data_IF_669846557847
#
_entry.id   IF_669846557847
#
_cell.length_a   1.000
_cell.length_b   1.000
_cell.length_c   1.000
_cell.angle_alpha   90.00
_cell.angle_beta   90.00
_cell.angle_gamma   90.00
#
_symmetry.space_group_name_H-M   'P 1'
#
loop_
_entity.id
_entity.type
_entity.pdbx_description
1 polymer ?
#
# COMPACT_ATOMS: atom_id res chain seq x y z
N UNK A 1 -26.83 -0.08 3.17
CA UNK A 1 -26.43 0.53 2.28
C UNK A 1 -25.34 1.54 3.47
N UNK A 2 -24.38 0.49 3.64
CA UNK A 2 -23.07 1.28 4.70
C UNK A 2 -22.63 2.26 4.19
N UNK A 3 -22.57 3.54 4.47
CA UNK A 3 -22.32 4.67 3.70
C UNK A 3 -20.75 4.81 4.04
N UNK A 4 -20.07 4.22 2.56
CA UNK A 4 -18.35 4.13 2.52
C UNK A 4 -18.01 5.40 2.85
N UNK A 5 -16.92 5.63 3.43
CA UNK A 5 -15.92 7.00 3.58
C UNK A 5 -16.22 7.62 2.59
N UNK A 6 -16.76 8.60 2.73
CA UNK A 6 -16.74 9.41 1.05
C UNK A 6 -15.37 10.38 0.75
N UNK A 7 -15.31 9.52 -0.43
CA UNK A 7 -14.06 10.42 -1.46
C UNK A 7 -14.07 11.86 -1.50
N UNK A 8 -13.93 13.07 -0.87
CA UNK A 8 -14.23 14.58 -1.69
C UNK A 8 -13.03 14.89 -2.48
N UNK A 9 -13.22 15.37 -3.65
CA UNK A 9 -12.36 15.86 -4.48
C UNK A 9 -12.31 17.13 -3.76
N UNK A 10 -11.17 17.77 -3.70
CA UNK A 10 -10.50 18.80 -3.30
C UNK A 10 -9.82 19.37 -4.81
N UNK A 11 -9.96 20.85 -5.16
CA UNK A 11 -9.51 21.13 -6.06
C UNK A 11 -8.01 22.20 -5.45
N UNK A 12 -7.11 21.90 -4.95
CA UNK A 12 -5.90 22.48 -4.54
C UNK A 12 -5.18 23.92 -5.37
N UNK A 13 -5.69 25.01 -5.22
CA UNK A 13 -4.80 26.17 -5.64
C UNK A 13 -3.94 26.31 -4.94
N UNK A 14 -2.62 26.30 -5.53
CA UNK A 14 -1.13 26.44 -5.26
C UNK A 14 -0.99 27.82 -5.63
N UNK A 15 -1.09 28.80 -4.33
CA UNK A 15 -1.27 29.97 -4.45
C UNK A 15 0.58 30.40 -3.71
N UNK A 16 1.01 30.76 -4.82
CA UNK A 16 2.61 30.72 -4.98
C UNK A 16 2.72 32.21 -3.58
N UNK A 17 3.20 32.11 -2.84
CA UNK A 17 3.13 33.50 -1.46
C UNK A 17 4.72 33.52 -1.61
N UNK A 18 5.30 34.37 -2.46
CA UNK A 18 6.32 35.39 -2.57
C UNK A 18 5.64 36.70 -1.54
N UNK A 19 6.58 36.08 -0.13
CA UNK A 19 6.53 36.94 1.33
C UNK A 19 7.26 38.44 0.27
N UNK A 20 6.59 39.89 0.79
CA UNK A 20 7.28 41.03 1.25
C UNK A 20 6.46 41.35 2.37
N UNK A 21 6.75 41.61 3.35
CA UNK A 21 5.99 42.16 4.72
C UNK A 21 5.53 43.12 5.26
N UNK A 22 4.42 43.30 5.64
CA UNK A 22 4.44 44.46 6.98
C UNK A 22 3.16 44.42 8.05
N UNK A 23 3.69 43.33 9.51
CA UNK A 23 3.34 44.30 10.66
C UNK A 23 1.58 44.69 10.44
N UNK A 24 0.94 44.07 11.26
CA UNK A 24 -0.07 44.77 12.40
C UNK A 24 -1.14 43.88 13.00
N UNK A 25 -0.82 44.16 14.51
CA UNK A 25 -1.49 43.70 15.19
C UNK A 25 -2.64 44.16 15.74
N UNK A 26 -3.85 43.87 15.83
CA UNK A 26 -5.27 44.07 16.55
C UNK A 26 -5.99 42.88 16.67
N UNK A 27 -6.23 43.27 18.22
CA UNK A 27 -7.61 42.78 18.98
C UNK A 27 -8.83 42.89 18.57
N UNK A 28 -9.91 42.09 18.92
CA UNK A 28 -11.38 42.40 19.05
C UNK A 28 -12.54 41.15 18.82
N UNK A 29 -12.47 40.70 19.16
CA UNK A 29 -14.26 40.37 19.51
C UNK A 29 -15.18 39.80 18.80
N UNK A 30 -15.96 38.64 19.47
CA UNK A 30 -17.07 37.95 18.79
C UNK A 30 -18.13 38.80 18.57
N UNK A 31 -18.98 37.84 17.76
CA UNK A 31 -20.28 37.27 17.86
C UNK A 31 -21.89 38.21 16.70
N UNK A 32 -22.30 37.23 16.17
CA UNK A 32 -23.33 37.87 15.68
C UNK A 32 -24.27 37.64 14.48
N UNK A 33 -24.85 36.76 13.95
CA UNK A 33 -25.99 36.26 13.50
C UNK A 33 -26.59 37.39 12.21
N UNK A 34 -27.27 36.06 11.51
CA UNK A 34 -28.13 36.54 10.12
C UNK A 34 -28.43 37.41 9.42
N UNK A 35 -28.30 37.64 7.91
CA UNK A 35 -29.43 37.15 7.48
C UNK A 35 -29.71 37.47 5.99
N UNK A 36 -30.16 36.54 4.99
CA UNK A 36 -30.64 36.35 3.72
C UNK A 36 -31.34 37.99 3.27
N UNK A 37 -30.41 38.45 1.80
CA UNK A 37 -31.65 39.32 0.81
C UNK A 37 -30.92 38.88 -0.59
N UNK A 38 -31.58 38.23 -1.49
CA UNK A 38 -31.18 38.42 -3.12
C UNK A 38 -31.37 39.73 -3.56
N UNK A 39 -30.41 40.47 -4.58
CA UNK A 39 -30.95 40.90 -5.89
C UNK A 39 -30.19 40.98 -7.13
N UNK A 40 -30.35 40.23 -8.14
CA UNK A 40 -29.05 40.50 -9.64
C UNK A 40 -29.69 41.88 -9.86
N UNK A 41 -28.77 42.08 -10.54
CA UNK A 41 -29.19 43.28 -12.16
C UNK A 41 -28.03 42.88 -12.99
N UNK A 42 -28.25 42.96 -14.32
CA UNK A 42 -27.11 42.36 -14.90
C UNK A 42 -27.10 44.14 -15.90
N UNK A 43 -26.03 43.86 -16.84
CA UNK A 43 -25.32 44.88 -17.99
C UNK A 43 -25.40 46.00 -17.92
N UNK A 44 -24.73 46.27 -19.44
CA UNK A 44 -24.43 47.75 -19.33
C UNK A 44 -22.76 48.02 -20.31
N UNK A 45 -22.94 47.70 -21.38
CA UNK A 45 -21.85 47.54 -22.44
C UNK A 45 -21.29 49.10 -22.75
N UNK A 46 -20.01 49.47 -22.48
CA UNK A 46 -19.14 50.61 -23.96
C UNK A 46 -18.22 50.59 -23.57
N UNK A 47 -16.83 50.13 -24.56
CA UNK A 47 -16.58 50.71 -25.92
C UNK A 47 -16.17 51.83 -26.41
N UNK A 48 -14.67 51.05 -26.78
CA UNK A 48 -14.35 51.85 -28.00
C UNK A 48 -12.71 51.53 -28.13
N UNK A 49 -12.25 51.04 -29.01
CA UNK A 49 -11.52 51.36 -30.40
C UNK A 49 -9.94 51.52 -29.97
N UNK A 50 -9.06 50.31 -30.66
CA UNK A 50 -8.53 50.99 -31.90
C UNK A 50 -7.33 51.25 -31.94
N UNK A 51 -6.18 50.88 -32.26
CA UNK A 51 -4.81 51.10 -32.45
C UNK A 51 -3.75 50.10 -32.98
N UNK A 52 -3.54 49.86 -34.51
CA UNK A 52 -2.47 48.98 -34.83
C UNK A 52 -1.37 49.73 -35.00
N UNK A 53 -0.36 48.72 -34.50
CA UNK A 53 1.19 48.39 -35.09
C UNK A 53 2.01 47.35 -34.69
N UNK A 54 2.50 47.12 -35.70
CA UNK A 54 3.01 45.30 -36.41
C UNK A 54 4.54 45.88 -36.13
N UNK A 55 5.47 45.53 -35.23
CA UNK A 55 6.78 45.26 -34.41
C UNK A 55 7.21 44.36 -34.08
N UNK A 56 7.73 43.78 -35.06
CA UNK A 56 8.25 41.81 -34.71
C UNK A 56 9.96 42.18 -33.89
N UNK A 57 10.07 41.02 -32.76
CA UNK A 57 11.16 40.68 -32.58
C UNK A 57 11.29 39.91 -31.01
N UNK A 58 11.93 38.93 -30.82
CA UNK A 58 12.15 38.07 -29.48
C UNK A 58 11.30 37.81 -28.70
N UNK A 59 10.90 36.31 -29.32
CA UNK A 59 9.95 35.10 -28.29
C UNK A 59 10.64 34.87 -27.48
N UNK A 60 10.60 35.34 -25.98
CA UNK A 60 11.03 34.70 -25.09
C UNK A 60 10.04 33.86 -24.95
N UNK A 61 9.76 32.06 -25.40
CA UNK A 61 8.67 31.05 -25.46
C UNK A 61 8.92 31.34 -23.68
N UNK A 62 7.79 31.64 -22.67
CA UNK A 62 8.00 31.26 -21.68
C UNK A 62 6.92 30.16 -21.30
N UNK A 63 7.47 29.42 -20.86
CA UNK A 63 6.61 27.71 -20.68
C UNK A 63 5.60 28.13 -19.72
N UNK A 64 4.37 28.39 -20.49
CA UNK A 64 3.24 28.15 -19.95
C UNK A 64 2.69 26.68 -20.27
N UNK A 65 3.60 25.90 -18.95
CA UNK A 65 2.96 24.68 -18.07
C UNK A 65 1.82 24.97 -17.31
N UNK A 66 0.43 25.13 -18.04
CA UNK A 66 -0.57 24.84 -17.44
C UNK A 66 -0.16 23.74 -16.60
N UNK A 67 -0.30 24.03 -14.89
CA UNK A 67 0.29 23.19 -13.99
C UNK A 67 -1.43 22.15 -13.79
N UNK A 68 -1.44 20.61 -14.20
CA UNK A 68 -3.02 20.27 -14.04
C UNK A 68 -2.52 19.84 -12.38
N UNK A 69 -4.25 21.01 -11.85
CA UNK A 69 -4.17 20.54 -10.87
C UNK A 69 -4.71 19.32 -10.83
N UNK A 70 -4.50 18.14 -10.39
CA UNK A 70 -5.00 17.50 -9.89
C UNK A 70 -6.03 17.36 -9.06
N UNK A 71 -7.30 16.95 -8.65
CA UNK A 71 -8.23 17.03 -7.99
C UNK A 71 -7.86 15.77 -6.81
N UNK A 72 -7.33 16.34 -5.35
CA UNK A 72 -7.19 15.25 -4.26
C UNK A 72 -8.01 15.15 -4.03
N UNK A 73 -8.05 13.37 -4.16
CA UNK A 73 -8.92 12.38 -2.88
C UNK A 73 -8.96 12.55 -1.71
N UNK A 74 -9.94 12.80 -1.40
CA UNK A 74 -9.29 13.03 0.27
C UNK A 74 -10.42 11.85 0.84
N UNK A 75 -9.88 10.96 2.09
CA UNK A 75 -11.30 10.30 3.00
C UNK A 75 -11.59 11.16 3.82
N UNK A 76 -12.74 10.71 4.30
CA UNK A 76 -13.75 11.24 5.28
C UNK A 76 -13.07 11.15 6.63
N UNK A 77 -12.50 11.89 7.46
CA UNK A 77 -12.17 11.65 8.74
C UNK A 77 -13.27 12.45 9.81
N UNK A 78 -14.03 11.90 10.05
CA UNK A 78 -15.08 12.78 11.10
C UNK A 78 -14.79 12.67 12.67
N UNK A 79 -15.40 13.62 13.58
CA UNK A 79 -15.31 14.31 14.73
C UNK A 79 -14.93 12.92 15.47
N UNK A 80 -16.13 11.99 15.30
CA UNK A 80 -16.38 10.69 15.76
C UNK A 80 -15.30 9.91 16.02
N UNK A 81 -14.20 9.85 14.82
CA UNK A 81 -12.91 8.86 14.21
C UNK A 81 -11.99 9.52 15.33
N UNK A 82 -11.92 11.09 15.41
CA UNK A 82 -11.13 11.61 17.34
C UNK A 82 -11.84 11.13 17.91
N UNK A 83 -12.92 10.73 18.51
CA UNK A 83 -13.09 10.94 19.96
C UNK A 83 -13.06 9.67 20.71
N UNK A 84 -11.67 10.46 21.22
CA UNK A 84 -11.59 9.24 22.51
C UNK A 84 -12.28 9.22 23.96
N UNK A 85 -13.04 9.93 23.95
CA UNK A 85 -13.54 9.82 25.63
C UNK A 85 -14.69 9.17 25.64
N UNK A 86 -15.08 9.17 27.21
CA UNK A 86 -15.77 8.07 27.47
C UNK A 86 -16.46 8.26 28.86
N UNK A 87 -17.69 7.97 28.90
CA UNK A 87 -18.31 7.79 30.24
C UNK A 87 -17.79 6.15 30.96
N UNK A 88 -16.66 6.50 32.14
CA UNK A 88 -16.31 5.22 33.10
C UNK A 88 -17.67 4.34 33.70
N UNK A 89 -18.72 5.01 34.20
CA UNK A 89 -19.42 4.63 35.03
C UNK A 89 -20.82 4.09 34.17
N UNK A 90 -21.24 4.91 33.15
CA UNK A 90 -21.61 4.08 32.12
C UNK A 90 -21.56 2.94 31.25
N UNK A 91 -20.04 2.89 31.00
CA UNK A 91 -19.56 1.73 30.68
C UNK A 91 -19.38 0.63 31.17
N UNK A 92 -19.69 -0.91 30.22
CA UNK A 92 -19.34 -1.80 30.41
C UNK A 92 -18.74 -2.24 30.70
N UNK A 93 -17.91 -3.03 32.16
CA UNK A 93 -16.81 -3.21 31.97
C UNK A 93 -16.54 -5.05 31.65
N UNK A 94 -15.43 -5.18 30.97
CA UNK A 94 -14.78 -6.42 30.60
C UNK A 94 -13.76 -6.86 31.72
N UNK A 95 -13.79 -7.48 32.81
CA UNK A 95 -12.63 -8.04 33.18
C UNK A 95 -12.06 -9.19 32.86
N UNK A 96 -10.69 -9.34 31.80
CA UNK A 96 -10.23 -10.82 31.21
C UNK A 96 -9.68 -11.26 32.66
N UNK A 97 -9.71 -12.82 32.37
CA UNK A 97 -9.22 -13.57 33.36
C UNK A 97 -8.96 -15.15 32.78
N UNK A 98 -8.48 -15.78 33.69
CA UNK A 98 -8.38 -17.09 32.97
C UNK A 98 -9.61 -17.73 32.59
N UNK A 99 -9.58 -18.45 30.99
CA UNK A 99 -10.59 -19.16 31.10
C UNK A 99 -12.23 -18.10 30.44
N UNK A 100 -12.23 -17.11 30.55
CA UNK A 100 -12.80 -15.95 29.54
C UNK A 100 -13.48 -16.78 28.78
N UNK A 101 -12.91 -17.11 27.79
CA UNK A 101 -13.44 -17.66 26.76
C UNK A 101 -14.05 -16.65 25.56
N UNK A 102 -14.59 -16.87 24.99
CA UNK A 102 -15.54 -16.30 24.22
C UNK A 102 -16.70 -14.87 24.61
N UNK A 103 -16.03 -13.48 24.46
CA UNK A 103 -17.08 -12.81 24.89
C UNK A 103 -17.92 -12.18 23.61
N UNK A 104 -19.32 -12.00 23.41
CA UNK A 104 -19.99 -11.86 22.40
C UNK A 104 -20.59 -10.23 23.08
N UNK A 105 -20.65 -9.41 22.25
CA UNK A 105 -20.79 -7.97 22.46
C UNK A 105 -21.96 -8.08 21.07
N UNK A 106 -23.29 -7.87 21.94
CA UNK A 106 -24.70 -8.10 21.03
C UNK A 106 -25.74 -6.82 20.71
N UNK A 107 -24.93 -5.84 21.48
CA UNK A 107 -25.84 -4.45 22.24
C UNK A 107 -24.26 -3.48 21.79
N UNK A 108 -24.92 -2.38 21.02
CA UNK A 108 -24.20 -0.94 21.25
C UNK A 108 -23.85 -0.76 22.08
N UNK A 109 -22.77 0.13 22.56
CA UNK A 109 -22.30 0.98 23.63
C UNK A 109 -20.82 1.03 23.97
N UNK A 110 -20.25 1.35 24.72
CA UNK A 110 -18.89 1.27 25.33
C UNK A 110 -18.61 0.46 26.24
N UNK A 111 -17.99 -0.33 26.04
CA UNK A 111 -17.12 -1.53 26.78
C UNK A 111 -15.68 -1.00 27.56
N UNK A 112 -15.44 -0.75 28.32
CA UNK A 112 -14.41 -0.93 29.31
C UNK A 112 -13.47 -2.57 29.63
N UNK A 113 -12.59 -2.50 28.99
CA UNK A 113 -11.56 -3.90 28.87
C UNK A 113 -10.49 -4.22 29.64
N UNK A 114 -10.39 -4.93 30.35
CA UNK A 114 -8.85 -3.95 31.14
C UNK A 114 -8.64 -6.16 31.59
N UNK A 115 -7.82 -6.23 32.03
CA UNK A 115 -6.97 -7.08 32.34
C UNK A 115 -6.03 -8.21 31.43
N UNK A 116 -6.14 -9.93 31.57
CA UNK A 116 -5.05 -10.53 31.16
C UNK A 116 -6.13 -12.33 31.01
N UNK A 117 -5.68 -12.75 30.16
CA UNK A 117 -6.30 -13.61 29.52
C UNK A 117 -5.17 -14.67 28.44
N UNK A 118 -5.31 -15.59 28.35
CA UNK A 118 -4.16 -16.62 27.96
C UNK A 118 -4.39 -17.22 26.26
N UNK A 119 -6.28 -17.33 26.67
CA UNK A 119 -7.27 -17.87 25.79
C UNK A 119 -8.87 -17.33 25.82
N UNK A 120 -8.83 -16.19 25.16
CA UNK A 120 -10.30 -15.46 24.82
C UNK A 120 -10.10 -14.56 23.67
N UNK A 121 -11.71 -14.33 23.24
CA UNK A 121 -11.65 -13.74 22.35
C UNK A 121 -12.93 -12.67 22.73
N UNK A 122 -12.96 -11.49 21.74
CA UNK A 122 -13.70 -10.98 22.11
C UNK A 122 -14.84 -10.18 20.76
N UNK A 123 -15.72 -10.68 20.47
CA UNK A 123 -16.75 -11.23 19.45
C UNK A 123 -17.32 -10.07 19.13
N UNK A 124 -18.05 -9.09 18.58
CA UNK A 124 -19.02 -7.82 18.25
C UNK A 124 -19.68 -8.04 17.02
N UNK A 125 -20.87 -8.05 17.31
CA UNK A 125 -22.35 -8.48 16.35
C UNK A 125 -23.58 -7.36 16.90
N UNK A 126 -23.27 -6.47 16.46
CA UNK A 126 -24.46 -5.51 16.92
C UNK A 126 -25.05 -5.18 15.61
N UNK A 127 -24.91 -5.17 14.66
CA UNK A 127 -25.67 -5.01 13.83
C UNK A 127 -25.09 -3.56 12.56
N UNK A 128 -25.62 -3.44 11.61
CA UNK A 128 -24.81 -2.90 10.54
C UNK A 128 -25.34 -1.11 10.87
N UNK A 129 -26.47 -0.31 11.63
CA UNK A 129 -26.28 0.77 11.97
C UNK A 129 -25.77 1.26 13.45
N UNK A 130 -25.20 0.14 14.10
CA UNK A 130 -25.12 0.08 15.70
C UNK A 130 -23.65 0.23 15.73
N UNK A 131 -22.94 1.36 16.37
CA UNK A 131 -21.44 1.50 17.13
C UNK A 131 -21.16 0.88 18.02
N UNK A 132 -19.83 0.49 18.26
CA UNK A 132 -19.68 -0.14 19.84
C UNK A 132 -18.23 0.38 20.07
N UNK A 133 -17.84 1.32 21.08
CA UNK A 133 -16.51 1.13 21.45
C UNK A 133 -16.12 0.16 22.44
N UNK A 134 -14.70 -0.05 22.40
CA UNK A 134 -13.64 -0.91 23.21
C UNK A 134 -12.57 0.22 23.43
N UNK A 135 -12.81 0.16 24.69
CA UNK A 135 -11.68 0.56 25.00
C UNK A 135 -10.76 -0.06 25.97
N UNK A 136 -9.72 -0.16 25.28
CA UNK A 136 -8.83 -1.27 25.85
C UNK A 136 -8.00 -0.95 27.03
N UNK A 137 -7.90 -0.96 28.09
CA UNK A 137 -6.67 -0.51 29.23
C UNK A 137 -5.64 -2.08 29.89
N UNK A 138 -4.80 -1.28 29.37
CA UNK A 138 -4.00 -2.51 30.25
C UNK A 138 -4.17 -3.84 29.57
N UNK A 139 -4.53 -4.19 28.76
CA UNK A 139 -5.26 -5.70 28.36
C UNK A 139 -3.94 -6.46 27.73
N UNK A 140 -4.17 -7.81 28.12
CA UNK A 140 -3.47 -8.78 27.63
C UNK A 140 -4.05 -9.84 27.45
N UNK A 141 -4.78 -10.17 25.75
CA UNK A 141 -5.53 -11.09 25.39
C UNK A 141 -4.67 -12.00 23.87
N UNK A 142 -4.73 -12.69 24.74
CA UNK A 142 -4.23 -14.00 23.59
C UNK A 142 -5.48 -14.92 23.63
N UNK A 143 -5.56 -15.31 21.81
CA UNK A 143 -6.77 -16.42 21.33
C UNK A 143 -5.58 -17.36 20.85
N UNK A 144 -5.89 -18.56 21.45
CA UNK A 144 -5.10 -19.62 21.44
C UNK A 144 -5.35 -20.23 19.56
N UNK A 145 -6.41 -20.20 18.90
CA UNK A 145 -6.99 -20.33 17.67
C UNK A 145 -7.55 -19.88 16.47
N UNK A 146 -7.34 -18.31 17.06
CA UNK A 146 -8.40 -17.53 16.07
C UNK A 146 -8.12 -15.94 16.57
N UNK A 147 -8.94 -14.98 15.87
CA UNK A 147 -8.76 -13.81 16.53
C UNK A 147 -8.95 -13.29 18.13
N UNK A 148 -8.24 -12.22 18.50
CA UNK A 148 -8.03 -11.85 19.58
C UNK A 148 -9.34 -10.99 19.56
N UNK A 149 -9.50 -10.39 18.74
CA UNK A 149 -10.65 -8.94 18.61
C UNK A 149 -11.68 -9.59 17.24
N UNK A 150 -12.49 -9.90 16.73
CA UNK A 150 -13.29 -10.42 15.57
C UNK A 150 -15.17 -9.00 15.71
N UNK A 151 -14.40 -8.21 15.11
CA UNK A 151 -15.60 -7.78 14.05
C UNK A 151 -16.98 -8.24 13.03
N UNK A 152 -18.39 -9.09 13.14
CA UNK A 152 -19.01 -9.94 12.61
C UNK A 152 -19.67 -8.48 11.70
N UNK A 153 -20.17 -7.70 12.84
CA UNK A 153 -20.77 -6.43 12.27
C UNK A 153 -21.50 -5.58 13.29
N UNK A 154 -21.02 -4.29 12.45
CA UNK A 154 -21.32 -2.92 13.08
C UNK A 154 -21.60 -2.20 12.04
N UNK A 155 -21.97 -0.88 12.31
CA UNK A 155 -21.70 0.28 11.40
C UNK A 155 -20.54 0.81 11.69
N UNK A 156 -19.46 1.18 12.87
CA UNK A 156 -18.10 1.20 13.23
C UNK A 156 -17.91 0.76 14.55
N UNK A 157 -16.73 0.48 14.56
CA UNK A 157 -16.23 -0.17 15.66
C UNK A 157 -14.83 0.64 16.17
N UNK A 158 -14.76 1.45 16.92
CA UNK A 158 -13.63 2.17 17.81
C UNK A 158 -13.30 1.79 18.70
N UNK A 159 -11.83 1.22 18.50
CA UNK A 159 -10.66 0.55 19.63
C UNK A 159 -10.13 1.89 20.24
N UNK A 160 -10.63 2.20 21.19
CA UNK A 160 -10.03 3.51 21.78
C UNK A 160 -8.62 2.82 23.04
N UNK A 161 -7.37 3.19 22.83
CA UNK A 161 -5.87 2.58 23.34
C UNK A 161 -6.03 3.68 24.20
N UNK A 162 -5.74 2.85 25.82
CA UNK A 162 -5.24 3.80 26.95
C UNK A 162 -4.30 2.67 27.07
N UNK A 163 -3.25 3.03 28.49
CA UNK A 163 -2.31 2.02 28.86
C UNK A 163 -1.33 1.69 27.68
N UNK A 164 -1.26 0.41 28.08
CA UNK A 164 -0.24 -0.74 27.24
C UNK A 164 -1.44 -2.17 26.98
N UNK A 165 -1.45 -2.44 25.43
CA UNK A 165 -2.42 -3.37 25.20
C UNK A 165 -1.84 -4.40 24.66
N UNK A 166 -1.84 -5.94 24.80
CA UNK A 166 -1.15 -6.50 24.13
C UNK A 166 -1.83 -7.77 23.41
N UNK A 167 -2.17 -7.89 22.10
CA UNK A 167 -2.64 -8.34 21.49
C UNK A 167 -2.16 -9.86 20.86
N UNK A 168 -2.51 -10.63 20.62
CA UNK A 168 -1.88 -12.24 19.55
C UNK A 168 -2.52 -13.30 19.65
N UNK A 169 -2.41 -13.88 18.89
CA UNK A 169 -3.03 -15.52 18.26
C UNK A 169 -1.79 -16.38 18.70
N UNK A 170 -2.70 -17.80 19.25
CA UNK A 170 -1.55 -19.17 18.82
C UNK A 170 -1.22 -19.52 17.78
N UNK A 171 -1.20 -19.01 16.74
CA UNK A 171 -0.25 -19.41 15.60
C UNK A 171 -1.08 -20.55 14.52
N UNK A 172 -2.60 -20.84 14.61
CA UNK A 172 -3.60 -20.52 14.04
C UNK A 172 -4.81 -20.09 13.78
N UNK A 173 -5.40 -19.87 12.77
CA UNK A 173 -6.80 -19.88 12.75
C UNK A 173 -7.46 -20.66 12.06
N UNK A 174 -8.16 -21.15 13.61
CA UNK A 174 -9.41 -22.34 12.96
C UNK A 174 -10.62 -22.02 12.75
N UNK A 175 -11.37 -22.07 11.41
CA UNK A 175 -12.43 -21.60 10.87
C UNK A 175 -13.53 -22.13 12.39
N UNK A 176 -14.24 -20.74 12.90
CA UNK A 176 -15.26 -20.66 13.76
C UNK A 176 -16.90 -20.15 13.01
N UNK A 177 -16.62 -19.95 11.51
CA UNK A 177 -17.50 -19.52 10.80
C UNK A 177 -17.00 -19.32 8.99
N UNK A 178 -17.60 -18.73 8.29
CA UNK A 178 -17.26 -18.50 7.08
C UNK A 178 -16.61 -17.59 6.44
N UNK A 179 -15.66 -16.39 7.55
CA UNK A 179 -15.58 -15.53 7.23
C UNK A 179 -14.27 -15.31 7.40
N UNK A 180 -13.32 -16.30 7.29
CA UNK A 180 -11.99 -16.67 6.78
C UNK A 180 -11.10 -15.50 7.54
N UNK A 181 -11.38 -15.45 9.21
CA UNK A 181 -10.37 -15.11 9.89
C UNK A 181 -8.94 -15.50 9.94
N UNK A 182 -8.30 -14.28 9.79
CA UNK A 182 -6.99 -14.45 9.03
C UNK A 182 -5.90 -12.88 9.82
N UNK A 183 -6.42 -12.74 11.10
CA UNK A 183 -5.65 -11.33 11.54
C UNK A 183 -5.50 -11.07 13.53
N UNK A 184 -4.88 -10.90 14.27
CA UNK A 184 -5.02 -10.54 15.35
C UNK A 184 -6.27 -9.46 15.89
N UNK A 185 -6.49 -8.64 14.74
CA UNK A 185 -7.81 -7.77 15.11
C UNK A 185 -8.22 -8.12 13.53
N UNK A 186 -9.43 -8.37 13.36
CA UNK A 186 -10.03 -9.05 12.33
C UNK A 186 -11.10 -7.99 12.56
N UNK A 187 -11.94 -7.40 11.45
CA UNK A 187 -13.14 -6.69 11.21
C UNK A 187 -13.34 -7.17 9.86
N UNK A 188 -14.73 -7.28 9.46
CA UNK A 188 -15.70 -7.18 8.50
C UNK A 188 -16.06 -6.01 8.02
N UNK A 189 -16.08 -5.00 8.98
CA UNK A 189 -16.78 -3.44 8.53
C UNK A 189 -15.76 -2.32 9.18
N UNK A 190 -16.25 -1.21 8.95
CA UNK A 190 -15.69 -0.23 9.48
C UNK A 190 -14.60 0.28 10.94
N UNK A 191 -13.53 0.24 10.85
CA UNK A 191 -12.52 -0.07 12.23
C UNK A 191 -11.90 0.90 12.31
N UNK A 192 -11.96 1.85 13.54
CA UNK A 192 -11.25 3.30 13.79
C UNK A 192 -10.77 2.77 15.05
N UNK A 193 -9.23 3.18 14.97
CA UNK A 193 -8.31 2.97 16.25
C UNK A 193 -7.41 4.33 16.52
N UNK A 194 -8.11 4.38 17.82
CA UNK A 194 -7.28 6.13 18.62
C UNK A 194 -7.21 5.67 19.54
N UNK A 195 -7.05 7.16 20.29
CA UNK A 195 -6.23 7.24 21.79
C UNK A 195 -4.94 7.32 21.78
N UNK A 196 -4.10 6.97 22.93
CA UNK A 196 -2.58 7.71 22.74
C UNK A 196 -1.63 6.06 23.65
N UNK A 197 -2.80 5.30 24.20
CA UNK A 197 -1.79 3.80 24.39
C UNK A 197 -1.16 3.65 23.31
N UNK A 198 -0.57 2.11 23.60
CA UNK A 198 0.22 1.13 22.93
C UNK A 198 -0.48 0.24 22.65
N UNK A 199 -0.47 -0.17 21.17
CA UNK A 199 -0.85 -1.50 20.84
C UNK A 199 0.06 -2.48 20.09
N UNK A 200 0.26 -3.41 21.33
CA UNK A 200 1.67 -4.81 20.83
C UNK A 200 0.94 -5.67 20.05
N UNK A 201 1.40 -6.12 19.06
CA UNK A 201 0.74 -7.50 18.60
C UNK A 201 1.96 -8.08 17.71
N UNK A 202 2.17 -9.41 18.28
CA UNK A 202 3.28 -10.73 17.66
C UNK A 202 1.73 -11.43 16.54
N UNK A 203 2.08 -11.23 15.64
CA UNK A 203 1.06 -12.09 14.85
C UNK A 203 2.34 -12.77 13.72
N UNK A 204 2.16 -14.52 14.72
CA UNK A 204 3.35 -15.53 14.55
C UNK A 204 2.75 -16.17 13.18
N UNK A 205 1.62 -16.24 12.42
CA UNK A 205 0.58 -16.41 11.42
C UNK A 205 0.38 -15.23 10.89
N UNK A 206 0.26 -15.17 9.54
CA UNK A 206 -0.66 -14.14 8.51
C UNK A 206 -0.73 -12.49 9.31
N UNK A 207 -1.68 -11.57 9.05
CA UNK A 207 -1.81 -10.60 9.32
C UNK A 207 -1.97 -10.44 10.83
N UNK A 208 -1.53 -8.82 10.93
CA UNK A 208 -1.81 -8.47 12.68
C UNK A 208 -3.20 -7.79 12.78
N UNK A 209 -3.98 -6.63 11.63
CA UNK A 209 -5.24 -5.87 11.42
C UNK A 209 -5.43 -5.98 10.31
N UNK A 210 -6.81 -6.97 10.39
CA UNK A 210 -7.38 -6.55 9.15
C UNK A 210 -8.62 -5.64 9.19
N UNK A 211 -8.65 -5.06 8.40
CA UNK A 211 -10.13 -4.49 8.14
C UNK A 211 -10.71 -4.66 6.52
N UNK A 212 -11.91 -5.63 6.56
CA UNK A 212 -12.63 -5.62 5.26
C UNK A 212 -13.06 -4.27 4.28
N UNK A 213 -13.65 -3.46 5.19
CA UNK A 213 -14.43 -1.90 5.13
C UNK A 213 -13.22 -0.81 4.64
N UNK A 214 -13.59 0.05 5.30
CA UNK A 214 -13.13 1.14 5.48
C UNK A 214 -12.22 1.23 7.02
N UNK A 215 -10.76 2.02 7.02
CA UNK A 215 -10.04 1.48 8.36
C UNK A 215 -9.51 3.30 8.58
N UNK A 216 -9.81 3.78 9.71
CA UNK A 216 -9.10 4.92 10.23
C UNK A 216 -8.29 5.01 11.49
N UNK A 217 -6.75 5.60 11.35
CA UNK A 217 -5.61 5.83 12.43
C UNK A 217 -6.00 6.95 13.12
N UNK A 218 -6.22 7.38 14.37
CA UNK A 218 -6.57 8.74 14.86
C UNK A 218 -5.06 9.15 15.46
N UNK A 219 -4.10 8.26 16.04
CA UNK A 219 -3.32 8.28 17.51
C UNK A 219 -2.81 6.79 18.16
N UNK A 220 -2.49 6.80 18.90
CA UNK A 220 -1.68 5.68 19.49
C UNK A 220 -0.18 5.24 19.14
N UNK A 221 0.54 4.18 19.73
CA UNK A 221 1.49 3.43 19.64
C UNK A 221 1.37 2.68 18.57
N UNK A 222 1.69 1.47 18.09
CA UNK A 222 1.89 0.33 17.37
C UNK A 222 3.36 -0.35 17.19
N UNK A 223 3.06 -1.62 18.05
CA UNK A 223 4.22 -1.97 17.64
C UNK A 223 3.86 -3.60 17.00
N UNK A 224 3.95 -3.24 15.71
CA UNK A 224 3.46 -4.52 14.94
C UNK A 224 4.78 -5.58 14.62
N UNK A 225 4.16 -6.66 14.52
CA UNK A 225 5.02 -8.07 13.92
C UNK A 225 3.53 -8.92 13.51
N UNK A 226 4.20 -9.07 12.14
CA UNK A 226 3.28 -10.18 11.31
C UNK A 226 4.31 -10.67 10.09
N UNK A 227 3.97 -11.90 9.79
CA UNK A 227 4.41 -13.15 8.71
C UNK A 227 3.49 -12.79 7.34
N UNK A 228 2.66 -11.52 7.74
CA UNK A 228 2.34 -11.30 6.31
C UNK A 228 1.85 -9.64 6.44
N UNK A 229 1.09 -9.18 6.41
CA UNK A 229 1.20 -7.59 6.56
C UNK A 229 0.90 -6.87 8.06
N UNK A 230 1.58 -5.96 8.77
CA UNK A 230 1.08 -5.49 9.97
C UNK A 230 -0.18 -4.79 9.51
N UNK A 231 -1.03 -4.11 8.48
CA UNK A 231 -1.89 -3.56 8.45
C UNK A 231 -2.57 -3.62 7.27
N UNK A 232 -3.87 -4.66 6.66
CA UNK A 232 -4.23 -4.69 5.84
C UNK A 232 -5.52 -3.96 5.46
N UNK A 233 -6.62 -3.43 4.58
CA UNK A 233 -7.96 -3.01 4.27
C UNK A 233 -8.17 -3.31 3.25
N UNK A 234 -9.19 -3.86 2.88
CA UNK A 234 -9.72 -4.28 1.16
C UNK A 234 -10.18 -2.65 0.69
N UNK A 235 -10.37 -2.17 1.39
CA UNK A 235 -11.08 -0.71 0.90
C UNK A 235 -10.38 0.45 1.09
N UNK A 236 -10.36 1.09 2.23
CA UNK A 236 -9.59 2.36 2.39
C UNK A 236 -8.99 3.34 3.72
N UNK A 237 -8.37 3.29 3.41
CA UNK A 237 -7.16 3.60 5.31
C UNK A 237 -6.95 5.41 4.65
N UNK A 238 -7.39 5.78 6.31
CA UNK A 238 -6.94 7.35 6.71
C UNK A 238 -5.85 7.43 7.91
N UNK A 239 -4.65 7.69 7.90
CA UNK A 239 -4.22 7.84 9.15
C UNK A 239 -3.70 9.20 9.34
N UNK A 240 -4.19 9.69 10.41
CA UNK A 240 -4.17 11.51 10.86
C UNK A 240 -2.77 11.67 11.92
N UNK A 241 -2.57 10.46 12.42
CA UNK A 241 -1.17 10.57 13.13
C UNK A 241 -1.24 9.34 14.19
N UNK A 242 0.16 9.05 14.80
CA UNK A 242 0.57 7.75 15.55
C UNK A 242 2.07 7.73 15.68
N UNK A 243 2.59 6.89 15.92
CA UNK A 243 4.04 5.84 16.02
C UNK A 243 3.48 4.82 15.24
N UNK A 244 4.13 4.22 14.50
CA UNK A 244 4.05 2.96 13.70
C UNK A 244 5.94 2.51 13.69
N UNK A 245 5.78 1.47 14.91
CA UNK A 245 6.71 -0.10 14.24
C UNK A 245 6.73 -0.76 13.94
N UNK A 246 6.71 -1.10 12.47
CA UNK A 246 5.78 -2.13 11.82
C UNK A 246 6.99 -3.28 11.47
N UNK A 247 7.10 -4.24 11.80
CA UNK A 247 8.09 -5.80 10.97
C UNK A 247 7.46 -6.84 10.50
N UNK A 248 7.01 -6.72 9.31
CA UNK A 248 5.99 -7.65 8.21
C UNK A 248 7.00 -8.43 7.86
N UNK A 249 6.27 -9.24 7.28
CA UNK A 249 7.26 -10.07 6.10
C UNK A 249 6.98 -9.79 4.47
N UNK A 250 5.34 -8.72 4.60
CA UNK A 250 4.55 -8.83 3.01
C UNK A 250 4.80 -7.28 3.09
N UNK A 251 3.61 -6.74 3.37
CA UNK A 251 3.44 -5.27 3.36
C UNK A 251 3.31 -4.48 4.97
N UNK A 252 3.78 -3.44 4.92
CA UNK A 252 3.83 -2.82 6.16
C UNK A 252 1.92 -2.07 6.50
N UNK A 253 2.14 -1.57 5.75
CA UNK A 253 0.37 -1.35 5.35
C UNK A 253 0.18 -1.45 4.26
N UNK A 254 -1.02 -2.12 3.42
CA UNK A 254 -1.61 -2.51 2.48
C UNK A 254 -3.05 -2.46 2.64
N UNK A 255 -3.59 -1.63 1.77
CA UNK A 255 -4.64 -1.25 1.16
C UNK A 255 -5.04 -1.57 -0.36
N UNK A 256 -6.32 -2.08 -0.99
CA UNK A 256 -6.83 -2.26 -1.76
C UNK A 256 -6.89 -1.08 -2.75
N UNK A 257 -7.46 0.13 -2.19
CA UNK A 257 -8.03 1.38 -2.59
C UNK A 257 -7.22 2.23 -2.16
N UNK A 258 -7.95 3.57 -1.38
CA UNK A 258 -6.83 4.62 -0.67
C UNK A 258 -6.16 4.92 0.80
N UNK A 259 -4.80 4.86 0.21
CA UNK A 259 -4.06 5.38 1.32
C UNK A 259 -3.46 6.33 1.77
N UNK A 260 -4.70 7.00 2.79
CA UNK A 260 -4.33 8.89 3.00
C UNK A 260 -3.58 8.72 4.29
N UNK A 261 -2.66 9.39 4.46
CA UNK A 261 -1.68 10.07 5.67
C UNK A 261 -1.25 11.25 6.21
N UNK A 262 -1.71 11.95 6.95
CA UNK A 262 -2.06 13.41 7.01
C UNK A 262 -0.73 13.67 7.81
N UNK A 263 -0.13 12.33 8.45
CA UNK A 263 0.61 12.56 9.59
C UNK A 263 1.20 11.41 10.34
N UNK A 264 2.24 11.49 11.14
CA UNK A 264 2.65 10.58 12.28
C UNK A 264 4.06 9.92 11.97
N UNK A 265 4.62 9.23 12.65
CA UNK A 265 5.83 8.34 13.03
C UNK A 265 6.05 6.92 12.68
N UNK A 266 6.46 6.88 11.30
CA UNK A 266 7.40 5.07 10.30
C UNK A 266 7.72 4.73 10.91
N UNK A 267 8.55 3.89 11.51
CA UNK A 267 9.60 2.90 11.67
C UNK A 267 9.28 1.56 10.92
N UNK A 268 9.28 1.30 9.69
CA UNK A 268 9.34 0.28 8.93
C UNK A 268 10.32 -0.65 8.50
N UNK A 269 9.73 -2.50 8.71
CA UNK A 269 11.10 -3.60 7.72
C UNK A 269 9.95 -4.23 6.98
N UNK A 270 9.57 -4.54 5.80
CA UNK A 270 8.44 -5.02 4.97
C UNK A 270 9.49 -5.55 3.38
N UNK A 271 8.26 -6.51 3.61
CA UNK A 271 8.34 -6.29 1.65
C UNK A 271 8.39 -5.05 0.88
N UNK A 272 7.31 -4.88 0.84
CA UNK A 272 7.02 -3.57 0.74
C UNK A 272 6.10 -2.75 1.65
N UNK A 273 6.78 -1.42 1.86
CA UNK A 273 6.44 -0.31 3.06
C UNK A 273 5.57 -0.24 2.86
N UNK A 274 4.63 1.06 1.62
CA UNK A 274 3.25 1.20 1.54
C UNK A 274 2.87 0.90 0.22
N UNK A 275 1.71 0.52 0.48
CA UNK A 275 0.76 -0.40 -0.65
C UNK A 275 -0.55 -0.18 -0.70
N UNK A 276 -0.66 0.56 -2.12
CA UNK A 276 -2.20 1.39 -2.49
C UNK A 276 -2.55 1.46 -3.90
N UNK A 277 -3.75 1.34 -4.24
CA UNK A 277 -3.86 2.03 -5.50
C UNK A 277 -3.96 2.99 -6.14
N UNK A 278 -4.22 4.26 -4.86
CA UNK A 278 -4.38 5.92 -4.64
C UNK A 278 -3.51 5.69 -3.34
N UNK A 279 -2.45 6.48 -3.28
CA UNK A 279 -1.39 6.69 -2.24
C UNK A 279 -1.20 8.22 -1.90
N UNK A 280 -1.68 8.68 -0.80
CA UNK A 280 -1.60 10.37 -0.25
C UNK A 280 -0.87 10.28 0.86
N UNK A 281 0.29 11.13 0.72
CA UNK A 281 1.09 11.82 1.98
C UNK A 281 1.25 13.00 1.95
N UNK A 282 0.20 13.36 3.07
CA UNK A 282 0.01 14.95 3.29
C UNK A 282 1.51 15.31 4.06
N UNK A 283 1.76 14.50 5.23
CA UNK A 283 2.83 15.11 6.48
C UNK A 283 3.40 13.43 6.93
N UNK A 284 4.17 13.40 7.52
CA UNK A 284 4.85 12.72 8.21
C UNK A 284 6.42 12.61 8.81
N UNK A 285 7.02 11.82 9.19
CA UNK A 285 8.02 10.68 9.57
C UNK A 285 8.35 9.83 9.13
N UNK A 286 8.87 9.36 7.88
CA UNK A 286 9.01 7.62 7.57
C UNK A 286 10.57 7.33 7.53
N UNK A 287 10.77 6.04 7.91
CA UNK A 287 11.69 5.16 7.86
C UNK A 287 11.61 4.17 6.78
N UNK A 288 11.36 3.65 6.21
CA UNK A 288 11.48 2.86 5.49
C UNK A 288 12.41 1.62 5.13
N UNK A 289 12.64 0.48 5.45
CA UNK A 289 13.67 -0.45 5.21
C UNK A 289 12.65 -1.56 3.91
N UNK A 290 12.60 -1.50 3.02
CA UNK A 290 12.02 -2.40 2.02
C UNK A 290 13.02 -3.60 1.10
N UNK A 291 12.30 -4.24 1.19
CA UNK A 291 13.20 -5.68 0.55
C UNK A 291 12.34 -6.11 -0.61
N UNK A 292 11.36 -5.18 -1.21
CA UNK A 292 10.56 -5.40 -2.47
C UNK A 292 10.70 -3.72 -2.48
N UNK A 293 9.58 -3.01 -3.17
CA UNK A 293 8.79 -1.90 -3.21
C UNK A 293 9.11 -1.03 -1.82
N UNK A 294 9.96 0.42 -1.87
CA UNK A 294 9.71 1.45 -0.70
C UNK A 294 8.13 1.58 -0.50
N UNK A 295 7.48 2.27 -1.57
CA UNK A 295 5.80 2.46 -1.56
C UNK A 295 5.40 2.17 -3.20
N UNK A 296 4.41 1.32 -3.00
CA UNK A 296 4.16 1.10 -4.71
C UNK A 296 2.52 1.52 -4.33
N UNK A 297 2.25 2.10 -5.62
CA UNK A 297 0.92 3.03 -6.10
C UNK A 297 0.35 1.40 -7.42
N UNK A 298 -0.23 0.24 -6.80
CA UNK A 298 -0.24 -0.58 -8.13
C UNK A 298 -1.77 -1.02 -8.13
N UNK A 299 -2.66 -1.28 -9.43
CA UNK A 299 -3.41 -1.10 -9.58
C UNK A 299 -4.47 -2.71 -8.90
N UNK A 300 -5.09 -1.92 -7.83
CA UNK A 300 -5.91 -2.91 -6.97
C UNK A 300 -7.35 -3.35 -7.32
N UNK A 301 -8.05 -2.00 -7.19
CA UNK A 301 -8.93 -1.79 -7.99
C UNK A 301 -9.64 -0.88 -9.04
N UNK A 302 -10.55 -1.18 -9.95
CA UNK A 302 -10.77 -0.61 -11.09
C UNK A 302 -11.35 1.15 -10.89
N UNK A 303 -11.67 1.38 -9.55
CA UNK A 303 -12.46 2.72 -9.22
C UNK A 303 -11.42 4.28 -9.53
N UNK A 304 -9.62 3.59 -9.26
CA UNK A 304 -8.93 4.66 -9.16
C UNK A 304 -7.62 4.44 -10.27
N UNK A 305 -7.26 5.10 -10.68
CA UNK A 305 -5.72 5.02 -11.63
C UNK A 305 -4.60 5.07 -10.43
N UNK A 306 -3.74 4.21 -10.40
CA UNK A 306 -2.82 3.64 -9.75
C UNK A 306 -1.88 4.92 -9.43
N UNK A 307 -1.64 5.78 -8.39
CA UNK A 307 -1.58 7.15 -8.39
C UNK A 307 -0.41 6.84 -6.87
N UNK A 308 0.49 7.73 -6.33
CA UNK A 308 1.24 8.22 -5.45
C UNK A 308 1.28 9.88 -5.49
N UNK A 309 0.82 10.20 -4.80
CA UNK A 309 0.87 11.95 -4.18
C UNK A 309 1.65 12.22 -2.97
N UNK A 310 2.74 12.87 -3.13
CA UNK A 310 3.53 13.21 -1.89
C UNK A 310 3.21 15.00 -2.15
N UNK A 311 2.69 15.11 -0.35
CA UNK A 311 2.51 16.87 -0.29
C UNK A 311 3.21 17.49 0.60
N UNK A 312 3.85 16.42 1.37
CA UNK A 312 4.63 16.97 2.69
C UNK A 312 5.52 15.96 3.39
N UNK A 313 6.15 16.00 4.45
CA UNK A 313 6.76 14.91 5.23
C UNK A 313 8.19 14.96 5.12
N UNK A 314 8.79 13.87 5.64
CA UNK A 314 10.36 13.66 5.66
C UNK A 314 10.75 12.09 5.58
N UNK A 315 10.39 11.59 4.27
CA UNK A 315 10.60 10.71 3.82
C UNK A 315 12.18 9.86 3.89
N UNK A 316 12.01 8.90 4.12
CA UNK A 316 13.34 7.97 4.08
C UNK A 316 13.62 6.86 3.56
N UNK A 317 13.46 6.02 2.37
CA UNK A 317 13.56 4.67 1.66
C UNK A 317 14.90 3.94 1.87
N UNK A 318 14.90 3.43 2.02
CA UNK A 318 16.56 2.84 1.58
C UNK A 318 15.80 0.77 1.27
N UNK A 319 16.49 0.63 0.19
CA UNK A 319 16.08 -0.52 -0.63
C UNK A 319 16.83 -1.94 -0.21
N UNK A 320 16.49 -2.72 -0.22
CA UNK A 320 17.57 -4.55 -0.46
C UNK A 320 18.14 -4.32 -1.71
N UNK A 321 18.85 -5.13 -1.79
CA UNK A 321 19.19 -5.92 -3.21
C UNK A 321 18.16 -6.72 -3.67
N UNK A 322 17.95 -6.24 -4.90
CA UNK A 322 16.65 -7.05 -5.63
C UNK A 322 17.00 -6.45 -6.96
N UNK A 323 15.24 -6.54 -7.89
CA UNK A 323 14.80 -5.93 -8.64
C UNK A 323 13.62 -5.29 -7.99
N UNK A 324 13.85 -3.84 -7.22
CA UNK A 324 13.31 -3.38 -6.53
C UNK A 324 13.12 -1.97 -6.58
N UNK A 325 12.17 -1.14 -6.11
CA UNK A 325 12.20 0.53 -6.19
C UNK A 325 11.85 0.87 -5.25
N UNK A 326 12.36 2.26 -4.72
CA UNK A 326 12.21 3.14 -3.79
C UNK A 326 11.16 3.64 -3.97
N UNK A 327 10.31 3.62 -5.21
CA UNK A 327 8.62 4.47 -5.29
C UNK A 327 8.45 3.43 -6.56
N UNK A 328 7.63 2.43 -6.86
CA UNK A 328 6.87 2.37 -8.23
C UNK A 328 5.38 2.86 -8.11
N UNK A 329 4.97 3.21 -9.23
CA UNK A 329 3.61 3.25 -9.58
C UNK A 329 2.99 3.09 -11.09
N UNK A 330 2.46 1.72 -10.87
CA UNK A 330 1.65 1.53 -12.28
C UNK A 330 0.99 2.52 -12.68
N UNK A 331 0.69 3.67 -12.41
CA UNK A 331 0.17 5.34 -13.02
C UNK A 331 0.75 6.37 -12.80
N UNK A 332 0.20 7.19 -11.73
CA UNK A 332 0.90 9.04 -11.60
C UNK A 332 1.63 8.71 -10.53
N UNK A 333 2.73 9.57 -10.44
CA UNK A 333 3.26 10.38 -9.40
C UNK A 333 3.79 11.35 -8.95
N UNK A 334 3.19 12.12 -8.23
CA UNK A 334 2.97 13.79 -8.02
C UNK A 334 3.58 14.05 -6.92
N UNK A 335 4.78 14.83 -6.82
CA UNK A 335 5.84 15.30 -5.88
C UNK A 335 5.29 16.66 -5.43
N UNK A 336 5.07 17.19 -4.77
CA UNK A 336 4.42 18.72 -4.65
C UNK A 336 4.97 19.32 -3.30
N UNK A 337 5.66 18.63 -2.33
CA UNK A 337 6.22 19.06 -1.30
C UNK A 337 6.91 18.07 -0.40
N UNK A 338 7.57 18.43 0.87
CA UNK A 338 8.43 17.59 1.78
C UNK A 338 9.77 17.70 1.29
N UNK A 339 10.66 16.27 1.99
CA UNK A 339 11.82 15.80 1.57
C UNK A 339 11.50 14.10 1.10
N UNK A 340 12.18 13.75 0.50
CA UNK A 340 12.42 12.22 0.04
C UNK A 340 13.55 11.82 -0.21
N UNK A 341 13.51 11.05 0.86
CA UNK A 341 15.60 10.27 0.25
C UNK A 341 14.96 8.86 -0.02
N UNK A 342 15.69 8.67 -1.28
CA UNK A 342 15.86 7.26 -1.60
C UNK A 342 17.21 6.13 -1.70
N UNK A 343 17.41 5.42 -1.04
CA UNK A 343 19.17 4.81 -1.30
C UNK A 343 18.45 3.07 -1.46
N UNK A 344 19.18 2.94 -3.17
CA UNK A 344 18.35 2.10 -3.52
C UNK A 344 19.30 1.86 -4.81
N UNK A 345 18.72 0.19 -5.91
CA UNK A 345 19.71 0.02 -7.27
C UNK A 345 18.58 0.94 -8.16
N UNK A 346 17.35 0.23 -7.94
CA UNK A 346 16.39 1.20 -8.57
C UNK A 346 15.33 1.86 -7.93
N UNK A 347 14.93 2.73 -8.32
CA UNK A 347 14.67 3.99 -7.32
C UNK A 347 13.50 4.45 -7.51
N UNK A 348 13.00 4.73 -8.59
CA UNK A 348 11.90 5.20 -9.26
C UNK A 348 11.39 4.95 -10.28
N UNK A 349 10.47 3.65 -10.33
CA UNK A 349 9.64 3.39 -11.66
C UNK A 349 7.94 4.04 -11.98
N UNK A 350 7.33 4.37 -12.97
CA UNK A 350 6.41 4.93 -13.09
C UNK A 350 5.96 4.50 -14.64
N UNK A 351 4.71 4.34 -14.77
CA UNK A 351 4.12 4.14 -16.13
C UNK A 351 3.17 4.77 -16.55
N UNK A 352 2.93 5.92 -15.80
CA UNK A 352 2.30 7.22 -16.10
C UNK A 352 2.71 8.66 -16.61
N UNK A 353 2.26 9.41 -15.58
CA UNK A 353 2.67 10.93 -15.81
C UNK A 353 3.82 11.42 -14.26
N UNK A 354 4.28 11.59 -14.20
CA UNK A 354 5.85 12.10 -13.46
C UNK A 354 5.73 12.98 -13.33
N UNK A 355 5.33 14.20 -12.25
CA UNK A 355 5.58 15.74 -12.05
C UNK A 355 5.47 15.94 -10.86
N UNK A 356 7.22 16.12 -10.64
CA UNK A 356 8.02 17.34 -9.31
C UNK A 356 7.38 19.09 -9.30
N UNK A 357 6.13 19.35 -9.06
CA UNK A 357 5.83 20.61 -8.72
C UNK A 357 6.61 21.46 -7.12
N UNK A 358 7.29 20.80 -6.33
CA UNK A 358 7.79 20.78 -5.38
C UNK A 358 8.75 20.08 -4.52
N UNK A 359 9.17 20.39 -3.60
CA UNK A 359 9.89 19.24 -2.58
C UNK A 359 11.30 19.20 -2.68
N UNK A 360 12.12 18.56 -1.84
CA UNK A 360 13.41 18.32 -2.23
C UNK A 360 13.45 16.69 -2.43
N UNK A 361 13.83 16.38 -3.36
CA UNK A 361 14.24 14.74 -4.05
C UNK A 361 15.19 14.43 -3.41
N UNK A 362 15.99 13.49 -2.90
CA UNK A 362 17.23 13.00 -3.43
C UNK A 362 17.15 11.80 -3.49
N UNK A 363 18.53 11.21 -4.13
CA UNK A 363 18.34 10.13 -4.80
C UNK A 363 19.92 9.85 -4.89
N UNK A 364 20.45 8.27 -3.91
CA UNK A 364 21.76 7.44 -3.72
C UNK A 364 22.79 8.94 -3.23
N UNK A 365 21.94 10.39 -2.21
CA UNK A 365 23.09 11.05 -1.91
C UNK A 365 22.97 12.46 -2.69
N UNK A 366 22.43 12.43 -4.30
CA UNK A 366 22.42 13.61 -5.03
C UNK A 366 20.50 14.08 -4.77
N UNK A 367 20.52 15.81 -5.05
CA UNK A 367 19.30 15.62 -5.09
C UNK A 367 19.10 16.15 -6.47
N UNK A 368 18.08 16.13 -7.14
CA UNK A 368 17.41 16.00 -8.43
C UNK A 368 15.59 17.02 -8.70
N UNK A 369 16.04 17.84 -9.96
CA UNK A 369 14.80 18.52 -10.38
C UNK A 369 13.98 18.15 -10.76
N UNK A 370 13.68 16.34 -11.43
CA UNK A 370 13.18 15.87 -12.33
C UNK A 370 13.18 14.16 -11.33
N UNK A 371 11.62 13.75 -11.63
CA UNK A 371 11.57 12.45 -10.98
C UNK A 371 12.32 11.97 -11.99
N UNK A 372 13.32 10.69 -11.55
CA UNK A 372 13.76 9.79 -13.04
C UNK A 372 12.75 8.89 -13.32
N UNK A 373 13.15 7.69 -14.47
CA UNK A 373 12.32 6.96 -14.82
C UNK A 373 12.96 5.64 -15.61
N UNK A 374 13.22 4.39 -14.55
CA UNK A 374 13.73 3.26 -15.08
C UNK A 374 13.37 3.03 -16.32
N UNK A 375 13.37 3.62 -17.20
CA UNK A 375 13.35 2.92 -18.69
C UNK A 375 13.96 1.82 -19.07
N UNK A 376 13.60 0.28 -18.66
CA UNK A 376 14.14 -0.76 -18.99
C UNK A 376 14.72 0.12 -20.64
N UNK A 377 16.07 -0.49 -21.16
CA UNK A 377 16.72 0.17 -22.06
C UNK A 377 16.31 -0.99 -23.55
N UNK A 378 15.34 -0.62 -23.66
CA UNK A 378 15.05 -1.30 -25.13
C UNK A 378 14.78 -0.07 -25.99
N UNK A 379 15.47 0.85 -26.89
CA UNK A 379 15.31 1.97 -27.48
C UNK A 379 16.01 1.42 -28.44
N UNK A 380 14.91 1.35 -29.67
CA UNK A 380 15.63 1.23 -31.14
C UNK A 380 16.72 2.54 -31.87
N UNK A 381 17.58 2.60 -31.20
CA UNK A 381 18.40 3.95 -31.80
C UNK A 381 19.00 3.43 -33.01
N UNK A 382 18.71 3.37 -34.30
CA UNK A 382 19.41 3.65 -35.51
C UNK A 382 20.63 4.74 -35.67
N UNK A 383 21.90 4.47 -35.59
CA UNK A 383 22.99 5.29 -35.93
C UNK A 383 24.44 4.94 -36.55
N UNK A 384 24.14 5.13 -37.74
CA UNK A 384 25.69 5.02 -38.01
C UNK A 384 26.79 5.79 -37.44
N UNK A 385 27.40 4.70 -37.32
CA UNK A 385 29.24 5.57 -36.74
C UNK A 385 30.04 4.70 -36.72
N UNK A 386 30.67 4.52 -37.37
CA UNK A 386 32.65 3.87 -37.74
C UNK A 386 33.08 4.71 -36.56
N UNK A 387 33.33 3.94 -35.83
CA UNK A 387 34.38 4.20 -34.79
C UNK A 387 35.81 2.89 -34.28
N UNK A 388 36.94 2.59 -35.09
CA UNK A 388 38.10 1.86 -34.51
C UNK A 388 38.76 2.28 -33.21
N UNK A 389 39.07 1.51 -32.13
CA UNK A 389 39.62 1.39 -30.93
C UNK A 389 39.05 0.69 -30.15
N UNK A 390 39.35 0.07 -29.56
CA UNK A 390 40.72 -0.28 -29.09
C UNK A 390 40.35 -0.75 -27.52
N UNK A 391 40.33 -1.80 -26.97
CA UNK A 391 40.01 -2.00 -25.33
C UNK A 391 40.93 -3.51 -25.16
N UNK A 392 42.13 -3.06 -24.63
CA UNK A 392 42.64 -4.16 -24.04
C UNK A 392 41.74 -4.89 -22.77
N UNK A 393 41.87 -6.34 -22.83
CA UNK A 393 41.24 -6.64 -21.51
C UNK A 393 41.31 -6.79 -20.12
N UNK A 394 40.20 -6.82 -19.57
CA UNK A 394 40.21 -7.15 -17.96
C UNK A 394 39.09 -8.34 -17.87
N UNK A 395 39.53 -9.61 -16.87
CA UNK A 395 39.09 -10.74 -16.61
C UNK A 395 38.14 -10.15 -15.43
N UNK A 396 37.17 -10.60 -15.69
CA UNK A 396 36.09 -11.94 -15.33
C UNK A 396 34.82 -11.85 -15.71
N UNK A 397 34.73 -13.24 -16.59
CA UNK A 397 33.42 -13.60 -17.58
C UNK A 397 31.92 -14.02 -16.66
N UNK A 398 31.51 -12.90 -16.53
CA UNK A 398 29.96 -13.12 -16.26
C UNK A 398 29.04 -12.15 -17.28
N UNK A 399 28.55 -12.90 -18.28
CA UNK A 399 27.68 -13.28 -18.89
C UNK A 399 26.18 -12.20 -18.59
N UNK A 400 26.02 -11.76 -18.84
CA UNK A 400 24.22 -11.06 -18.04
C UNK A 400 23.12 -11.74 -18.99
N UNK A 401 22.24 -12.50 -18.29
CA UNK A 401 21.29 -13.26 -18.41
C UNK A 401 20.14 -12.81 -19.21
N UNK A 402 20.34 -12.93 -20.86
CA UNK A 402 19.12 -12.65 -21.53
C UNK A 402 18.79 -13.60 -22.46
N UNK A 403 17.49 -13.48 -22.51
CA UNK A 403 16.79 -14.81 -23.44
C UNK A 403 17.09 -15.20 -25.02
N UNK A 404 17.53 -16.49 -24.84
CA UNK A 404 18.15 -16.49 -26.14
C UNK A 404 17.04 -17.48 -26.65
N UNK A 405 15.99 -17.20 -27.34
CA UNK A 405 14.96 -18.00 -27.85
C UNK A 405 15.59 -18.46 -29.34
N UNK A 406 15.38 -20.13 -29.71
CA UNK A 406 15.68 -20.72 -30.74
C UNK A 406 17.02 -20.51 -30.85
N UNK A 407 17.90 -21.30 -30.75
CA UNK A 407 19.21 -21.58 -30.48
C UNK A 407 19.90 -21.32 -31.69
N UNK A 408 20.09 -19.92 -32.04
CA UNK A 408 20.94 -19.48 -33.07
C UNK A 408 22.04 -18.66 -32.57
N UNK A 409 23.27 -18.75 -32.53
CA UNK A 409 23.97 -17.27 -32.06
C UNK A 409 23.92 -16.23 -33.04
N UNK A 410 23.90 -14.89 -32.83
CA UNK A 410 23.56 -13.68 -33.55
C UNK A 410 25.05 -13.59 -34.27
N UNK A 411 24.55 -13.32 -35.77
CA UNK A 411 25.26 -13.35 -36.89
C UNK A 411 26.62 -12.24 -36.73
N UNK A 412 27.66 -13.02 -36.89
CA UNK A 412 28.65 -12.51 -36.52
C UNK A 412 29.45 -13.02 -35.20
N UNK A 413 29.44 -13.96 -34.27
CA UNK A 413 29.83 -14.63 -33.10
C UNK A 413 29.97 -15.90 -33.63
N UNK A 414 31.53 -16.19 -32.97
CA UNK A 414 31.82 -17.65 -33.74
C UNK A 414 31.51 -18.31 -31.99
N UNK A 415 31.59 -19.30 -31.73
CA UNK A 415 31.74 -19.90 -29.99
C UNK A 415 32.81 -20.33 -30.16
N UNK A 416 33.38 -20.44 -28.68
CA UNK A 416 34.64 -20.24 -28.08
C UNK A 416 35.60 -21.51 -28.93
N UNK A 417 36.83 -21.88 -28.98
CA UNK A 417 37.32 -23.25 -30.13
C UNK A 417 37.02 -24.00 -29.45
N UNK A 418 36.88 -24.43 -28.06
CA UNK A 418 36.92 -25.49 -27.18
C UNK A 418 35.09 -25.30 -26.79
N UNK A 419 34.45 -25.19 -27.22
CA UNK A 419 32.84 -25.63 -26.85
C UNK A 419 32.25 -26.82 -27.33
N UNK A 420 32.00 -28.05 -26.69
CA UNK A 420 31.86 -29.12 -26.88
C UNK A 420 30.80 -29.70 -27.13
N UNK A 421 29.86 -28.45 -27.32
CA UNK A 421 27.82 -28.73 -27.63
C UNK A 421 27.61 -29.39 -26.26
N UNK A 422 28.31 -29.07 -25.21
CA UNK A 422 27.12 -29.53 -23.72
C UNK A 422 26.76 -28.48 -22.84
N UNK A 423 25.52 -28.43 -22.09
CA UNK A 423 25.37 -27.37 -21.00
C UNK A 423 26.31 -28.05 -19.51
N UNK A 424 26.48 -27.21 -18.72
CA UNK A 424 27.54 -28.06 -17.60
C UNK A 424 25.88 -28.45 -16.63
N UNK A 425 26.81 -29.31 -15.67
CA UNK A 425 25.76 -30.05 -15.21
C UNK A 425 24.82 -29.42 -14.07
N UNK A 426 24.05 -29.82 -13.91
CA UNK A 426 22.70 -29.02 -12.90
C UNK A 426 21.81 -28.05 -13.72
N UNK A 427 21.74 -27.83 -15.10
CA UNK A 427 20.79 -26.94 -15.57
C UNK A 427 19.85 -27.72 -16.20
N UNK A 428 18.62 -27.50 -16.12
CA UNK A 428 17.80 -27.58 -17.02
C UNK A 428 16.62 -27.15 -17.42
N UNK A 429 16.83 -27.08 -19.13
CA UNK A 429 15.54 -25.67 -19.62
C UNK A 429 14.47 -25.70 -19.04
N UNK A 430 13.92 -24.43 -18.80
CA UNK A 430 12.98 -23.54 -18.08
C UNK A 430 11.68 -24.55 -18.23
N UNK A 431 11.24 -25.33 -19.59
CA UNK A 431 10.04 -25.91 -20.16
C UNK A 431 10.35 -27.61 -19.73
N UNK A 432 11.74 -27.61 -19.50
CA UNK A 432 11.52 -29.26 -19.42
C UNK A 432 12.35 -30.07 -20.48
N UNK A 433 11.88 -29.31 -21.49
CA UNK A 433 12.05 -29.94 -22.65
C UNK A 433 13.16 -29.87 -23.90
N UNK A 434 14.10 -30.65 -24.22
CA UNK A 434 15.80 -30.64 -24.95
C UNK A 434 14.73 -30.42 -26.36
N UNK A 435 16.24 -29.73 -27.26
CA UNK A 435 15.35 -30.34 -28.42
C UNK A 435 16.08 -31.13 -29.19
N UNK A 436 15.19 -31.52 -30.17
CA UNK A 436 15.18 -32.77 -31.23
C UNK A 436 16.39 -33.14 -31.47
N UNK A 437 17.36 -34.22 -31.10
CA UNK A 437 18.30 -35.28 -31.21
C UNK A 437 19.43 -34.94 -30.06
N UNK A 438 18.77 -34.28 -29.62
CA UNK A 438 20.16 -34.45 -27.92
C UNK A 438 19.39 -35.13 -26.86
N UNK A 439 20.27 -36.08 -25.91
CA UNK A 439 19.88 -36.85 -24.73
C UNK A 439 20.63 -36.27 -23.71
N UNK A 440 20.34 -36.01 -22.76
CA UNK A 440 20.69 -35.98 -21.08
C UNK A 440 22.23 -36.51 -21.19
N UNK A 441 23.53 -36.25 -20.51
CA UNK A 441 24.33 -36.65 -20.33
C UNK A 441 24.24 -39.02 -19.55
N UNK A 442 23.72 -39.13 -19.28
CA UNK A 442 23.21 -40.46 -18.62
C UNK A 442 22.03 -41.15 -18.07
N UNK A 443 20.88 -40.48 -19.26
CA UNK A 443 19.55 -41.47 -19.34
C UNK A 443 18.71 -41.76 -18.63
N UNK A 444 19.05 -40.95 -17.77
CA UNK A 444 18.26 -41.46 -16.08
C UNK A 444 17.43 -39.54 -16.33
N UNK A 445 16.25 -39.73 -16.87
CA UNK A 445 14.95 -38.64 -15.90
C UNK A 445 14.93 -38.41 -14.11
N UNK A 446 15.20 -37.62 -13.84
CA UNK A 446 14.97 -37.53 -11.72
C UNK A 446 13.14 -37.53 -12.12
N UNK A 447 12.42 -38.64 -11.96
CA UNK A 447 11.27 -39.24 -11.61
C UNK A 447 11.27 -40.57 -11.64
N UNK A 448 11.32 -41.09 -10.77
CA UNK A 448 10.30 -42.43 -10.82
C UNK A 448 9.02 -42.14 -11.18
N UNK A 449 8.76 -43.27 -12.09
CA UNK A 449 6.98 -43.91 -12.37
C UNK A 449 6.83 -43.29 -13.76
N UNK A 450 7.11 -43.33 -14.90
CA UNK A 450 6.58 -43.25 -16.12
C UNK A 450 5.83 -42.83 -16.42
N UNK A 451 4.83 -41.83 -16.03
CA UNK A 451 3.41 -41.86 -16.63
C UNK A 451 3.23 -39.78 -16.94
N UNK A 452 3.12 -39.79 -18.55
CA UNK A 452 3.06 -38.53 -19.19
C UNK A 452 1.63 -38.22 -18.85
N UNK A 453 1.26 -36.84 -18.14
CA UNK A 453 0.21 -36.41 -18.84
C UNK A 453 0.25 -34.65 -19.52
N UNK A 454 -0.36 -34.63 -20.62
CA UNK A 454 -0.46 -33.37 -21.67
C UNK A 454 -0.62 -32.50 -20.83
N UNK A 455 -0.21 -31.47 -21.74
CA UNK A 455 -0.79 -30.09 -21.78
C UNK A 455 -1.93 -29.64 -22.86
N UNK A 456 -2.46 -28.87 -22.64
CA UNK A 456 -3.67 -27.91 -22.87
C UNK A 456 -4.59 -27.88 -24.32
N UNK A 457 -5.24 -28.40 -24.63
CA UNK A 457 -6.99 -28.64 -26.12
C UNK A 457 -7.34 -30.07 -25.81
N UNK A 458 -8.57 -30.03 -25.51
CA UNK A 458 -9.91 -30.48 -25.92
C UNK A 458 -11.09 -29.91 -24.81
N UNK A 459 -11.84 -29.18 -25.79
CA UNK A 459 -12.80 -28.74 -25.68
C UNK A 459 -13.88 -29.78 -25.23
N UNK A 460 -15.17 -29.68 -23.96
CA UNK A 460 -16.64 -30.25 -24.35
C UNK A 460 -16.92 -32.10 -25.00
N UNK A 461 -17.20 -32.52 -23.71
CA UNK A 461 -18.27 -33.48 -23.84
C UNK A 461 -19.03 -33.63 -22.67
N UNK A 462 -20.15 -33.17 -22.47
CA UNK A 462 -21.03 -33.46 -21.77
C UNK A 462 -21.36 -35.16 -21.29
N UNK A 463 -21.59 -35.54 -19.73
CA UNK A 463 -22.83 -36.23 -19.90
C UNK A 463 -22.31 -37.61 -19.41
N UNK A 464 -22.32 -38.74 -18.17
CA UNK A 464 -23.59 -39.27 -17.80
C UNK A 464 -23.25 -39.38 -16.43
N UNK A 465 -24.77 -39.44 -15.67
CA UNK A 465 -25.14 -39.83 -14.53
C UNK A 465 -24.95 -41.22 -14.32
N UNK A 466 -24.20 -41.86 -12.82
CA UNK A 466 -24.82 -43.21 -12.43
C UNK A 466 -24.66 -43.18 -10.98
N UNK A 467 -25.66 -43.02 -10.62
CA UNK A 467 -26.01 -44.15 -9.25
C UNK A 467 -25.52 -45.52 -9.13
N UNK A 468 -25.15 -45.79 -7.87
CA UNK A 468 -25.65 -47.08 -7.08
C UNK A 468 -24.53 -46.98 -5.62
N UNK A 469 -25.21 -46.75 -4.37
CA UNK A 469 -25.30 -47.49 -3.29
C UNK A 469 -24.08 -49.12 -3.20
N UNK A 470 -24.38 -48.75 -1.84
CA UNK A 470 -24.00 -50.10 -1.03
C UNK A 470 -23.06 -51.27 -0.77
N UNK A 471 -22.59 -51.57 0.45
CA UNK A 471 -21.96 -52.30 0.99
C UNK A 471 -21.27 -52.24 2.72
N UNK A 472 -21.49 -53.01 3.67
CA UNK A 472 -21.30 -52.64 4.68
C UNK A 472 -20.19 -54.23 5.07
N UNK A 473 -19.74 -53.82 6.32
CA UNK A 473 -18.31 -55.00 6.73
C UNK A 473 -17.42 -54.88 6.35
N UNK A 474 -16.30 -54.70 7.44
CA UNK A 474 -16.49 -54.99 8.78
C UNK A 474 -15.50 -53.80 9.92
#
# INVERSE_FOLDING_TARGET
MKNKKTVAAFATFAALAVGIGALAYFAGTKNGDSSESNNGAAVGNAGNNGGNGAGNVSGNAGNSGTSATVGEMALSVTDKDMETSYNEAESTKIELTDNIGKINITKAGTYLVSGSTNNGMIIVNVGEEEDVQLVLQDVNLNSATSAAIYVISADEVYITLEGENTLSNGGSYVAIDSNDIDAVIFSKDDLTINGSGVLNIDATVEHAIVCKDDMVITGGTYNLTAQEDCINTNDSLAITSGTFNLNCKDDAVHTDGILQIDGGTFDITAAEGLEGTYITINDGTFVINASDDGINAAQKVDEYVATLTINGGDITITMGAGDTDGIDSNGNIYINGGVTRITGQSTVDYDGEAVKNGGTLIINGEETDTIPNQFMGGGPGGGQGRGRGGFEGGQDGQFPGGDFGDGQFPEGMTPPEDWDGQFPEGMTPPDGQFPDGMTPPDGQFPGGDGKFPGGPNDRNAQGQQQTKNDAQSV
#
